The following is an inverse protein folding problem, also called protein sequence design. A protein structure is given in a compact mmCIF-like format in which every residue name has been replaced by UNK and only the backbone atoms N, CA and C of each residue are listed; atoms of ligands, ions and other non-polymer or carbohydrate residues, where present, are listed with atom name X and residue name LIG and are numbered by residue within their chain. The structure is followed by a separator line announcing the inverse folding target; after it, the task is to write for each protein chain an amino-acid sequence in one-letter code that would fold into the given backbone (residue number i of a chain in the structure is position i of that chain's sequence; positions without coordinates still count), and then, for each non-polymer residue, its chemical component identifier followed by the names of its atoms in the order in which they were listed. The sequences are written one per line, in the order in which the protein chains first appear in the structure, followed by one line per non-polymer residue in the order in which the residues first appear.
data_IF_331570538999
#
_entry.id   IF_331570538999
#
_cell.length_a   1.000
_cell.length_b   1.000
_cell.length_c   1.000
_cell.angle_alpha   90.00
_cell.angle_beta   90.00
_cell.angle_gamma   90.00
#
_symmetry.space_group_name_H-M   'P 1'
#
loop_
_entity.id
_entity.type
_entity.pdbx_description
1 polymer ?
#
# COMPACT_ATOMS: atom_id res chain seq x y z
N UNK A 1 -10.50 -41.02 23.59
CA UNK A 1 -9.04 -39.87 23.72
C UNK A 1 -9.42 -38.61 23.73
N UNK A 2 -8.19 -37.96 24.67
CA UNK A 2 -8.67 -36.53 24.92
C UNK A 2 -8.28 -35.51 23.64
N UNK A 3 -9.34 -34.80 22.85
CA UNK A 3 -8.90 -33.88 22.26
C UNK A 3 -7.66 -33.24 22.82
N UNK A 4 -6.90 -32.80 21.08
CA UNK A 4 -5.27 -32.50 21.88
C UNK A 4 -5.99 -30.97 21.23
N UNK A 5 -5.76 -29.93 21.80
CA UNK A 5 -5.75 -29.01 22.01
C UNK A 5 -4.63 -27.72 21.08
N UNK A 6 -4.87 -27.24 19.98
CA UNK A 6 -3.82 -26.89 19.48
C UNK A 6 -4.23 -25.44 19.06
N UNK A 7 -3.30 -24.24 19.85
CA UNK A 7 -3.53 -22.62 19.98
C UNK A 7 -3.35 -22.52 18.56
N UNK A 8 -3.73 -21.16 17.80
CA UNK A 8 -3.74 -20.89 16.69
C UNK A 8 -3.53 -19.47 16.78
N UNK A 9 -1.97 -18.97 16.63
CA UNK A 9 -1.42 -17.83 16.59
C UNK A 9 -1.65 -16.97 15.06
N UNK A 10 -2.09 -15.88 15.26
CA UNK A 10 -2.30 -15.07 14.13
C UNK A 10 -1.94 -13.79 14.07
N UNK A 11 -0.98 -13.73 13.32
CA UNK A 11 -0.44 -12.50 12.90
C UNK A 11 -0.48 -10.76 12.68
N UNK A 12 -1.24 -11.04 11.50
CA UNK A 12 -2.56 -10.42 11.19
C UNK A 12 -3.96 -11.35 10.63
N UNK A 13 -4.93 -10.61 11.62
CA UNK A 13 -5.94 -11.29 11.70
C UNK A 13 -6.80 -10.55 9.63
N UNK A 14 -6.37 -9.70 9.20
CA UNK A 14 -6.89 -9.40 7.99
C UNK A 14 -6.29 -10.17 6.63
N UNK A 15 -5.26 -10.29 6.80
CA UNK A 15 -4.77 -10.83 6.31
C UNK A 15 -4.99 -12.57 6.17
N UNK A 16 -5.85 -12.80 7.62
CA UNK A 16 -6.57 -14.28 7.40
C UNK A 16 -7.72 -14.06 7.12
N UNK A 17 -8.28 -13.20 7.25
CA UNK A 17 -9.54 -12.86 6.79
C UNK A 17 -9.66 -12.79 5.25
N UNK A 18 -8.77 -12.27 4.53
CA UNK A 18 -8.75 -12.37 2.97
C UNK A 18 -8.40 -13.66 2.78
N UNK A 19 -7.68 -14.35 3.48
CA UNK A 19 -7.25 -16.09 3.33
C UNK A 19 -8.49 -16.43 3.04
N UNK A 20 -9.78 -16.56 4.41
CA UNK A 20 -10.53 -17.50 4.27
C UNK A 20 -11.65 -16.99 2.86
N UNK A 21 -11.72 -15.93 2.60
CA UNK A 21 -12.73 -15.25 1.93
C UNK A 21 -12.45 -15.70 0.37
N UNK A 22 -11.60 -14.91 0.09
CA UNK A 22 -10.88 -15.71 -1.40
C UNK A 22 -11.14 -17.56 -1.55
N UNK A 23 -10.71 -18.24 -0.50
CA UNK A 23 -10.79 -19.21 -0.75
C UNK A 23 -12.22 -20.13 -0.93
N UNK A 24 -13.00 -19.11 0.05
CA UNK A 24 -14.77 -19.33 -0.74
C UNK A 24 -15.01 -19.00 -1.47
N UNK A 25 -14.69 -17.66 -2.51
CA UNK A 25 -14.96 -16.71 -3.45
C UNK A 25 -14.44 -17.74 -5.00
N UNK A 26 -14.00 -18.67 -5.07
CA UNK A 26 -13.25 -19.05 -6.12
C UNK A 26 -13.65 -20.70 -5.89
N UNK A 27 -14.79 -20.84 -5.34
CA UNK A 27 -15.45 -22.41 -5.22
C UNK A 27 -16.84 -22.52 -5.58
N UNK A 28 -17.71 -23.74 -5.93
CA UNK A 28 -19.04 -23.83 -6.25
C UNK A 28 -19.54 -24.56 -4.93
N UNK A 29 -18.40 -24.90 -4.23
CA UNK A 29 -18.85 -26.21 -3.32
C UNK A 29 -18.16 -25.36 -1.84
N UNK A 30 -18.67 -25.61 -1.00
CA UNK A 30 -18.26 -25.35 0.48
C UNK A 30 -16.68 -26.23 0.93
N UNK A 31 -15.49 -25.45 1.28
CA UNK A 31 -14.42 -26.32 1.92
C UNK A 31 -14.97 -27.45 2.87
N UNK A 32 -14.01 -28.43 2.61
CA UNK A 32 -14.55 -29.58 3.19
C UNK A 32 -13.40 -29.30 4.90
N UNK A 33 -13.47 -30.03 5.84
CA UNK A 33 -13.31 -29.47 7.47
C UNK A 33 -11.24 -29.26 7.11
N UNK A 34 -10.85 -30.27 6.67
CA UNK A 34 -9.36 -30.58 6.42
C UNK A 34 -9.14 -29.08 5.24
N UNK A 35 -9.58 -28.63 4.75
CA UNK A 35 -9.60 -27.49 3.71
C UNK A 35 -9.71 -26.54 4.51
N UNK A 36 -10.31 -26.21 5.29
CA UNK A 36 -10.76 -25.12 6.22
C UNK A 36 -9.61 -25.13 7.25
N UNK A 37 -8.84 -26.15 7.98
CA UNK A 37 -7.86 -26.00 8.68
C UNK A 37 -6.19 -25.76 8.19
N UNK A 38 -6.22 -26.23 6.82
CA UNK A 38 -5.25 -25.88 5.33
C UNK A 38 -5.36 -24.41 5.14
N UNK A 39 -6.75 -23.19 5.57
CA UNK A 39 -6.89 -22.08 5.30
C UNK A 39 -6.16 -21.32 6.73
N UNK A 40 -6.62 -21.85 7.45
CA UNK A 40 -6.68 -21.48 8.79
C UNK A 40 -4.84 -21.10 9.00
N UNK A 41 -4.48 -22.11 8.55
CA UNK A 41 -2.62 -22.74 8.81
C UNK A 41 -1.89 -21.74 7.94
N UNK A 42 -2.63 -21.69 6.78
CA UNK A 42 -2.10 -20.70 5.84
C UNK A 42 -2.24 -19.00 6.12
N UNK A 43 -3.39 -19.09 6.57
CA UNK A 43 -3.78 -17.51 7.48
C UNK A 43 -2.80 -17.20 8.79
N UNK A 44 -2.11 -18.29 9.51
CA UNK A 44 -1.56 -18.13 10.70
C UNK A 44 0.17 -18.37 10.20
N UNK A 45 0.77 -18.31 9.09
CA UNK A 45 1.71 -17.95 8.39
C UNK A 45 2.56 -19.66 8.32
N UNK A 46 1.72 -21.04 8.37
CA UNK A 46 2.09 -22.08 7.93
C UNK A 46 1.82 -22.93 6.32
N UNK A 47 2.45 -23.24 6.05
CA UNK A 47 2.19 -23.70 4.67
C UNK A 47 0.93 -25.47 4.89
N UNK A 48 0.65 -25.91 5.88
CA UNK A 48 -0.62 -26.23 5.91
C UNK A 48 -0.67 -26.87 7.85
N UNK A 49 -2.10 -27.53 7.69
CA UNK A 49 -2.45 -28.01 9.08
C UNK A 49 -1.43 -28.90 10.16
N UNK A 50 -0.29 -29.72 9.04
CA UNK A 50 0.08 -30.96 9.70
C UNK A 50 1.51 -30.34 10.22
N UNK A 51 1.61 -28.79 9.59
CA UNK A 51 2.87 -28.40 9.80
C UNK A 51 2.64 -27.56 11.23
N UNK A 52 1.56 -26.79 11.27
CA UNK A 52 0.88 -25.99 12.57
C UNK A 52 1.25 -26.99 13.31
N UNK A 53 0.28 -28.41 13.44
CA UNK A 53 0.27 -28.87 14.48
C UNK A 53 1.84 -29.76 14.66
N UNK A 54 2.65 -29.93 14.25
CA UNK A 54 3.91 -29.78 14.56
C UNK A 54 4.72 -29.19 15.17
N UNK A 55 4.32 -27.73 15.09
CA UNK A 55 4.74 -26.80 16.20
C UNK A 55 6.22 -26.24 15.10
N UNK A 56 6.88 -26.34 14.16
CA UNK A 56 7.84 -25.67 13.42
C UNK A 56 6.69 -25.08 12.53
N UNK A 57 7.02 -23.44 13.13
CA UNK A 57 6.47 -22.44 11.83
C UNK A 57 7.81 -22.68 10.94
N UNK A 58 7.57 -22.50 9.81
CA UNK A 58 8.32 -21.96 8.92
C UNK A 58 8.56 -20.54 8.73
N UNK A 59 9.60 -20.59 8.96
CA UNK A 59 10.06 -18.86 9.15
C UNK A 59 8.96 -18.36 7.93
N UNK A 60 7.87 -17.63 8.30
CA UNK A 60 7.67 -16.67 7.78
C UNK A 60 8.44 -16.40 6.70
N UNK A 61 8.37 -16.46 5.46
CA UNK A 61 8.71 -15.50 4.54
C UNK A 61 8.64 -14.30 5.28
N UNK A 62 9.78 -13.56 5.77
CA UNK A 62 9.50 -12.02 6.57
C UNK A 62 8.81 -11.74 4.97
N UNK A 63 7.62 -11.16 4.99
CA UNK A 63 7.30 -10.15 4.39
C UNK A 63 8.50 -9.61 4.25
N UNK A 64 9.62 -9.68 3.22
CA UNK A 64 10.79 -9.37 2.79
C UNK A 64 10.15 -7.33 2.74
N UNK A 65 10.08 -6.83 4.01
CA UNK A 65 10.45 -5.76 4.14
C UNK A 65 11.32 -5.26 2.87
N UNK A 66 9.89 -4.39 1.85
CA UNK A 66 11.09 -4.80 0.86
C UNK A 66 12.46 -4.03 0.97
N UNK A 67 13.13 -4.87 0.52
CA UNK A 67 14.34 -4.11 0.56
C UNK A 67 14.92 -3.22 -0.37
N UNK A 68 14.36 -1.89 0.28
CA UNK A 68 14.11 -0.60 -0.03
C UNK A 68 15.36 -0.67 -1.13
N UNK A 69 15.39 -0.98 -2.31
CA UNK A 69 16.13 -1.39 -3.56
C UNK A 69 16.47 0.27 -3.70
N UNK A 70 18.22 0.84 -3.37
CA UNK A 70 18.47 2.29 -3.32
C UNK A 70 18.31 2.67 -5.03
N UNK A 71 18.51 1.54 -6.07
CA UNK A 71 18.19 1.51 -7.58
C UNK A 71 16.72 2.23 -7.87
N UNK A 72 15.31 1.94 -6.79
CA UNK A 72 14.42 1.98 -7.43
C UNK A 72 14.30 3.68 -6.91
N UNK A 73 14.27 4.08 -5.18
CA UNK A 73 14.68 5.24 -4.54
C UNK A 73 15.24 6.47 -5.57
N UNK A 74 16.41 5.79 -6.44
CA UNK A 74 17.47 7.07 -7.06
C UNK A 74 16.79 6.87 -8.23
N UNK A 75 15.91 5.90 -9.08
CA UNK A 75 15.11 6.38 -9.65
C UNK A 75 13.71 7.35 -9.75
N UNK A 76 13.57 7.18 -8.64
CA UNK A 76 11.96 8.00 -8.60
C UNK A 76 12.85 9.27 -8.14
N UNK A 77 13.82 9.55 -7.13
CA UNK A 77 14.52 11.13 -6.42
C UNK A 77 14.90 11.66 -7.93
N UNK A 78 15.21 11.26 -9.01
CA UNK A 78 15.22 11.87 -10.43
C UNK A 78 14.71 12.37 -11.10
N UNK A 79 13.09 12.16 -10.68
CA UNK A 79 11.95 13.11 -10.96
C UNK A 79 11.58 13.84 -10.48
N UNK A 80 13.18 14.48 -9.17
CA UNK A 80 12.40 15.52 -8.69
C UNK A 80 14.10 16.46 -9.11
N UNK A 81 13.84 17.56 -9.43
CA UNK A 81 14.61 18.62 -9.03
C UNK A 81 15.22 19.02 -7.53
N UNK A 82 16.25 19.92 -7.65
CA UNK A 82 17.03 19.99 -5.86
C UNK A 82 16.07 20.99 -5.41
N UNK A 83 14.83 21.11 -5.51
CA UNK A 83 13.86 22.56 -4.94
C UNK A 83 13.01 21.36 -4.78
N UNK A 84 13.22 20.07 -4.67
CA UNK A 84 12.03 19.09 -4.65
C UNK A 84 10.65 19.58 -5.52
N UNK A 85 10.69 19.75 -6.85
CA UNK A 85 9.53 19.82 -7.54
C UNK A 85 9.75 18.70 -8.49
N UNK A 86 8.89 17.98 -8.52
CA UNK A 86 8.62 17.01 -9.70
C UNK A 86 8.69 17.55 -11.48
N UNK A 87 9.16 17.37 -11.68
CA UNK A 87 9.91 17.37 -13.52
C UNK A 87 9.47 16.95 -14.34
N UNK A 88 9.15 15.86 -14.19
CA UNK A 88 8.91 14.70 -15.11
C UNK A 88 7.90 13.97 -14.33
N UNK A 89 6.28 12.94 -14.79
CA UNK A 89 5.81 11.99 -14.12
C UNK A 89 6.62 10.53 -14.68
N UNK A 90 6.47 9.29 -14.18
CA UNK A 90 7.33 8.07 -14.57
C UNK A 90 6.56 7.64 -15.31
N UNK A 91 7.05 6.71 -16.69
CA UNK A 91 6.09 5.83 -17.00
C UNK A 91 6.00 4.56 -16.44
N UNK A 92 6.94 3.74 -15.26
CA UNK A 92 6.67 2.93 -14.90
C UNK A 92 5.58 3.30 -13.50
N UNK A 93 4.47 2.22 -13.42
CA UNK A 93 3.49 2.29 -12.59
C UNK A 93 3.57 2.02 -10.87
N UNK A 94 4.54 1.33 -11.00
CA UNK A 94 5.46 1.48 -9.23
C UNK A 94 5.82 2.75 -8.55
N UNK A 95 6.45 3.26 -9.54
CA UNK A 95 7.35 4.84 -9.82
C UNK A 95 6.17 5.63 -9.51
N UNK A 96 5.22 5.77 -10.48
CA UNK A 96 4.48 6.33 -10.26
C UNK A 96 3.43 6.39 -9.20
N UNK A 97 3.12 5.30 -7.90
CA UNK A 97 2.59 5.04 -7.19
C UNK A 97 3.34 6.00 -5.99
N UNK A 98 4.70 5.67 -6.06
CA UNK A 98 5.58 5.90 -5.38
C UNK A 98 6.01 7.84 -5.30
N UNK A 99 5.88 8.33 -6.53
CA UNK A 99 5.92 9.29 -6.89
C UNK A 99 4.60 10.21 -5.86
N UNK A 100 3.21 9.92 -6.10
CA UNK A 100 2.20 10.22 -5.46
C UNK A 100 2.28 10.08 -4.26
N UNK A 101 2.24 9.37 -3.19
CA UNK A 101 2.54 9.21 -1.94
C UNK A 101 3.80 10.31 -1.61
N UNK A 102 4.51 10.63 -2.53
CA UNK A 102 5.36 11.81 -2.08
C UNK A 102 4.21 13.00 -1.71
N UNK A 103 3.98 13.12 -3.14
CA UNK A 103 3.00 14.06 -3.16
C UNK A 103 1.67 14.24 -2.11
N UNK A 104 1.28 13.16 -1.76
CA UNK A 104 0.08 13.07 -1.02
C UNK A 104 1.16 13.60 0.46
N UNK A 105 1.60 13.28 0.74
CA UNK A 105 2.58 13.69 1.98
C UNK A 105 2.60 15.59 2.18
N UNK A 106 2.82 15.89 1.12
CA UNK A 106 2.48 17.35 1.15
C UNK A 106 1.19 18.02 1.31
N UNK A 107 -0.01 17.50 1.08
CA UNK A 107 -0.78 17.65 1.55
C UNK A 107 -1.53 18.06 2.93
N UNK A 108 -2.49 19.05 3.05
CA UNK A 108 -2.60 19.34 4.35
C UNK A 108 -3.46 18.29 5.29
N UNK A 109 -3.07 17.90 6.28
CA UNK A 109 -3.57 16.55 6.96
C UNK A 109 -5.13 17.36 7.01
N UNK A 110 -6.05 16.57 7.44
CA UNK A 110 -7.26 16.95 7.77
C UNK A 110 -8.31 18.23 7.85
N UNK A 111 -7.42 18.59 6.34
CA UNK A 111 -8.48 19.52 5.81
C UNK A 111 -9.39 19.41 4.21
N UNK A 112 -10.38 20.17 4.57
CA UNK A 112 -11.25 19.73 3.52
C UNK A 112 -10.78 21.26 1.89
N UNK A 113 -9.86 20.63 0.77
CA UNK A 113 -9.99 22.06 -0.17
C UNK A 113 -10.24 21.83 -1.58
N UNK A 114 -10.71 22.66 -1.69
CA UNK A 114 -11.38 22.90 -2.98
C UNK A 114 -10.81 22.50 -3.90
N UNK A 115 -11.45 22.20 -5.46
CA UNK A 115 -10.52 22.09 -6.38
C UNK A 115 -9.40 23.20 -6.99
N UNK A 116 -9.73 24.39 -6.53
CA UNK A 116 -8.73 25.64 -7.21
C UNK A 116 -7.38 25.48 -5.76
N UNK A 117 -7.67 24.99 -5.06
CA UNK A 117 -6.81 25.27 -4.10
C UNK A 117 -5.53 23.74 -4.06
N UNK A 118 -6.42 22.46 -4.50
CA UNK A 118 -5.73 21.60 -5.01
C UNK A 118 -5.01 21.84 -6.22
N UNK A 119 -5.75 22.25 -7.09
CA UNK A 119 -4.82 22.45 -8.57
C UNK A 119 -3.57 23.55 -8.25
N UNK A 120 -3.94 24.91 -6.98
CA UNK A 120 -2.80 25.49 -6.89
C UNK A 120 -1.72 25.03 -6.19
N UNK A 121 -1.85 24.10 -5.27
CA UNK A 121 -0.65 23.13 -4.76
C UNK A 121 -0.19 22.07 -5.83
N UNK A 122 -0.57 21.50 -6.30
CA UNK A 122 -0.63 20.48 -7.53
C UNK A 122 0.65 21.11 -8.43
N UNK A 123 0.05 22.57 -8.94
CA UNK A 123 1.14 23.64 -9.48
C UNK A 123 2.23 23.94 -8.94
N UNK A 124 2.28 23.94 -7.92
CA UNK A 124 3.51 24.67 -7.34
C UNK A 124 4.25 23.59 -6.89
N UNK A 125 4.28 22.19 -7.06
CA UNK A 125 4.60 20.89 -6.39
C UNK A 125 5.27 20.45 -8.11
N UNK A 126 4.81 20.64 -9.19
CA UNK A 126 5.53 20.03 -10.54
C UNK A 126 5.49 21.10 -11.63
N UNK A 127 6.32 21.11 -12.44
CA UNK A 127 6.73 21.64 -13.81
C UNK A 127 6.58 21.22 -14.97
N UNK A 128 6.42 19.85 -15.29
CA UNK A 128 5.48 19.40 -16.25
C UNK A 128 3.93 20.11 -16.98
N UNK A 129 3.48 20.72 -16.37
CA UNK A 129 2.55 21.50 -16.61
C UNK A 129 1.35 20.46 -16.72
N UNK A 130 0.75 19.46 -16.19
CA UNK A 130 -0.23 18.40 -15.93
C UNK A 130 -0.49 18.49 -14.95
N UNK A 131 -1.05 19.33 -14.09
CA UNK A 131 -1.82 19.31 -12.49
C UNK A 131 -3.02 18.39 -13.16
N UNK A 132 -3.39 18.70 -13.61
CA UNK A 132 -4.82 17.52 -14.11
C UNK A 132 -4.43 15.96 -13.73
N UNK A 133 -3.68 15.79 -14.50
CA UNK A 133 -2.96 14.34 -14.62
C UNK A 133 -2.78 14.03 -13.27
N UNK A 134 -2.07 15.15 -12.01
CA UNK A 134 -1.51 14.69 -11.18
C UNK A 134 -3.42 14.20 -10.13
N UNK A 135 -3.92 15.16 -10.25
CA UNK A 135 -5.55 15.54 -9.23
C UNK A 135 -5.80 13.94 -9.76
N UNK A 136 -5.95 13.45 -11.05
CA UNK A 136 -6.60 12.55 -10.80
C UNK A 136 -5.85 11.39 -10.57
N UNK A 137 -4.75 10.95 -10.58
CA UNK A 137 -3.93 9.53 -10.61
C UNK A 137 -3.67 9.53 -8.72
N UNK A 138 -4.21 10.59 -7.83
CA UNK A 138 -3.50 10.57 -6.59
C UNK A 138 -5.04 10.32 -5.85
N UNK A 139 -6.13 10.83 -6.50
CA UNK A 139 -7.51 10.53 -6.61
C UNK A 139 -7.35 8.83 -6.54
N UNK A 140 -7.06 8.23 -8.02
CA UNK A 140 -7.74 7.23 -8.38
C UNK A 140 -6.56 6.22 -7.64
N UNK A 141 -5.51 6.57 -7.04
CA UNK A 141 -4.33 6.16 -6.02
C UNK A 141 -5.31 5.44 -4.44
N UNK A 142 -6.45 6.62 -4.34
CA UNK A 142 -7.10 6.26 -2.70
C UNK A 142 -6.14 7.03 -2.03
N UNK A 143 -4.93 7.63 -2.89
CA UNK A 143 -4.63 9.05 -1.30
C UNK A 143 -5.30 10.33 -1.30
N UNK A 144 -6.31 10.76 -1.98
CA UNK A 144 -6.91 11.99 -1.59
C UNK A 144 -8.41 11.77 -2.05
N UNK A 145 -9.68 11.08 -1.63
CA UNK A 145 -10.57 11.45 -1.79
C UNK A 145 -11.85 12.88 -2.35
N UNK A 146 -12.16 12.10 -3.14
CA UNK A 146 -13.22 13.81 -3.65
C UNK A 146 -14.49 13.06 -3.77
N UNK A 147 -15.45 14.70 -3.02
CA UNK A 147 -17.18 14.07 -3.61
C UNK A 147 -17.14 14.10 -5.18
N UNK A 148 -18.29 13.11 -5.05
CA UNK A 148 -18.88 12.93 -6.75
C UNK A 148 -18.82 14.05 -7.57
N UNK A 149 -19.31 15.58 -6.85
CA UNK A 149 -19.49 17.00 -7.75
C UNK A 149 -17.97 17.84 -7.77
N UNK A 150 -16.86 16.58 -7.08
CA UNK A 150 -15.41 17.27 -7.21
C UNK A 150 -15.07 18.45 -6.77
N UNK A 151 -16.52 19.22 -5.83
CA UNK A 151 -16.14 20.76 -5.17
C UNK A 151 -15.45 20.48 -4.00
N UNK A 152 -15.16 18.99 -2.74
CA UNK A 152 -14.38 18.91 -1.98
C UNK A 152 -13.55 17.61 -2.40
N UNK A 153 -12.06 18.00 -1.70
CA UNK A 153 -11.07 17.14 -1.73
C UNK A 153 -10.19 16.90 0.17
N UNK A 154 -10.24 15.92 0.04
CA UNK A 154 -9.70 15.48 1.60
C UNK A 154 -8.43 14.52 1.48
N UNK A 155 -7.38 14.75 1.97
CA UNK A 155 -6.51 13.41 2.00
C UNK A 155 -6.67 12.57 2.86
N UNK A 156 -6.33 11.25 2.82
CA UNK A 156 -6.76 10.21 3.24
C UNK A 156 -5.68 9.96 4.21
N UNK A 157 -5.70 9.52 5.33
CA UNK A 157 -5.05 9.45 6.32
C UNK A 157 -4.15 7.95 6.65
N UNK A 158 -3.28 7.45 5.81
CA UNK A 158 -2.89 6.37 5.27
C UNK A 158 -1.78 6.04 5.50
N UNK A 159 -0.85 4.77 6.23
CA UNK A 159 0.21 4.55 6.24
C UNK A 159 1.45 4.97 5.05
N UNK A 160 2.03 5.38 5.22
CA UNK A 160 3.02 5.69 4.04
C UNK A 160 3.87 4.41 4.04
N UNK A 161 4.10 3.80 2.42
CA UNK A 161 4.90 2.92 2.29
C UNK A 161 6.47 3.00 2.73
N UNK A 162 7.04 2.14 3.36
CA UNK A 162 8.83 2.21 3.23
C UNK A 162 9.61 2.72 2.13
N UNK A 163 9.45 2.35 1.02
CA UNK A 163 9.75 2.85 -0.29
C UNK A 163 9.72 4.53 -0.34
N UNK A 164 8.05 4.70 0.17
CA UNK A 164 8.40 6.29 -0.41
C UNK A 164 8.73 6.78 0.93
N UNK A 165 8.71 6.70 1.88
CA UNK A 165 9.30 7.40 3.19
C UNK A 165 10.62 7.60 3.19
N UNK A 166 11.55 6.47 2.61
CA UNK A 166 13.27 6.87 1.72
C UNK A 166 13.22 8.15 0.76
N UNK A 167 12.19 7.82 -0.47
CA UNK A 167 12.26 8.33 -1.49
C UNK A 167 12.24 9.89 -0.82
N UNK A 168 10.58 10.50 -0.31
CA UNK A 168 10.84 11.29 0.63
C UNK A 168 11.64 12.32 1.65
N UNK A 169 12.19 11.31 2.15
CA UNK A 169 13.33 11.95 3.27
C UNK A 169 14.90 12.39 2.35
N UNK A 170 15.07 11.61 0.92
CA UNK A 170 16.09 11.88 0.31
C UNK A 170 15.70 13.30 -0.86
N UNK A 171 14.43 13.42 -0.85
CA UNK A 171 13.98 14.72 -1.74
C UNK A 171 14.38 15.57 -0.93
N UNK A 172 13.75 15.65 0.46
CA UNK A 172 13.97 17.08 1.24
C UNK A 172 15.48 17.21 1.92
N UNK A 173 15.99 16.34 1.48
CA UNK A 173 17.64 16.35 2.07
C UNK A 173 18.72 16.77 0.84
N UNK A 174 17.87 16.76 0.01
CA UNK A 174 18.57 17.70 -1.42
C UNK A 174 19.06 19.04 -1.17
#
# INVERSE_FOLDING_TARGET
MPRELIPLHVNDISALARSIRNAYSERDKPPSHVEILNILAKGAGYKNFQQMRGGAKEPVKEEKHPVISQASVERVVRCFDKDGVLTRFPSKRSDQISVLWVIWSRFPARKNLTEVEVNALLKSWHSFGDHALLRREICDAGLVSRTRDGSVYLRMELPMPPLAQAIARQITNK
#
